data_IF_727995680983
#
_entry.id   IF_727995680983
#
_cell.length_a   1.000
_cell.length_b   1.000
_cell.length_c   1.000
_cell.angle_alpha   90.00
_cell.angle_beta   90.00
_cell.angle_gamma   90.00
#
_symmetry.space_group_name_H-M   'P 1'
#
loop_
_entity.id
_entity.type
_entity.pdbx_description
1 polymer ?
#
# COMPACT_ATOMS: atom_id res chain seq x y z
N UNK A 1 4.97 4.24 -16.18
CA UNK A 1 4.22 3.82 -14.55
C UNK A 1 5.10 2.86 -14.19
N UNK A 2 5.77 3.60 -12.49
CA UNK A 2 6.19 2.77 -11.87
C UNK A 2 5.64 2.07 -11.41
N UNK A 3 5.60 1.08 -11.34
CA UNK A 3 5.34 -0.22 -10.28
C UNK A 3 6.30 -0.41 -9.95
N UNK A 4 6.05 -0.14 -8.33
CA UNK A 4 7.36 0.01 -7.27
C UNK A 4 7.17 -1.61 -7.18
N UNK A 5 8.00 -2.79 -7.39
CA UNK A 5 8.04 -3.81 -7.06
C UNK A 5 8.17 -4.60 -5.93
N UNK A 6 8.88 -3.54 -4.99
CA UNK A 6 9.25 -3.95 -3.80
C UNK A 6 9.08 -3.00 -2.56
N UNK A 7 8.80 -3.62 -1.45
CA UNK A 7 8.57 -2.98 -0.41
C UNK A 7 9.44 -2.13 0.34
N UNK A 8 10.53 -2.06 -0.46
CA UNK A 8 12.22 -1.66 -0.40
C UNK A 8 12.41 -0.38 -1.00
N UNK A 9 11.68 0.20 -1.83
CA UNK A 9 11.46 1.52 -2.81
C UNK A 9 10.39 2.58 -2.27
N UNK A 10 9.67 2.05 -1.27
CA UNK A 10 8.44 2.86 -0.66
C UNK A 10 8.97 4.41 -0.53
N UNK A 11 10.59 4.03 -0.29
CA UNK A 11 10.88 5.74 0.37
C UNK A 11 10.65 6.61 -0.40
N UNK A 12 10.66 6.00 -2.11
CA UNK A 12 10.90 7.21 -2.87
C UNK A 12 10.12 7.91 -3.61
N UNK A 13 8.24 7.64 -3.13
CA UNK A 13 7.12 7.63 -3.50
C UNK A 13 5.85 8.43 -3.43
N UNK A 14 5.45 9.81 -2.84
CA UNK A 14 4.85 10.23 -2.29
C UNK A 14 4.21 9.50 -1.12
N UNK A 15 4.14 10.20 0.48
CA UNK A 15 3.27 10.46 1.07
C UNK A 15 1.90 10.72 0.97
N UNK A 16 1.34 9.00 0.31
CA UNK A 16 -0.22 9.03 0.14
C UNK A 16 -1.29 8.86 1.25
N UNK A 17 -1.82 9.70 1.84
CA UNK A 17 -2.80 9.50 2.84
C UNK A 17 -3.39 8.53 3.65
N UNK A 18 -3.61 7.20 2.32
CA UNK A 18 -3.83 6.23 2.82
C UNK A 18 -3.16 4.62 1.59
N UNK A 19 -2.44 3.87 2.77
CA UNK A 19 -1.81 3.00 1.93
C UNK A 19 -2.26 1.42 2.23
N UNK A 20 -2.48 0.18 1.12
CA UNK A 20 -2.63 -1.03 1.61
C UNK A 20 -1.39 -2.19 0.96
N UNK A 21 -1.64 -3.18 1.15
CA UNK A 21 -0.98 -3.64 0.85
C UNK A 21 -1.91 -5.09 0.21
N UNK A 22 -1.61 -5.68 -1.26
CA UNK A 22 -2.09 -7.09 -1.69
C UNK A 22 -1.19 -7.65 -2.08
N UNK A 23 -1.97 -9.28 -1.64
CA UNK A 23 -1.12 -10.11 -2.42
C UNK A 23 -1.84 -10.80 -4.00
N UNK A 24 -1.09 -11.43 -4.72
CA UNK A 24 -2.22 -12.16 -5.64
C UNK A 24 -1.59 -13.70 -5.87
N UNK A 25 -2.48 -14.68 -6.68
CA UNK A 25 -2.42 -15.82 -6.53
C UNK A 25 -1.63 -15.93 -7.60
N UNK A 26 -0.53 -15.50 -7.84
CA UNK A 26 0.30 -15.19 -8.77
C UNK A 26 1.90 -15.28 -7.84
N UNK A 27 1.63 -15.13 -6.42
CA UNK A 27 2.95 -14.86 -5.37
C UNK A 27 3.13 -13.42 -5.50
N UNK A 28 2.40 -12.12 -6.65
CA UNK A 28 2.83 -10.80 -6.61
C UNK A 28 2.33 -10.40 -5.33
N UNK A 29 3.34 -9.36 -4.62
CA UNK A 29 2.98 -8.29 -3.99
C UNK A 29 3.07 -7.00 -4.33
N UNK A 30 1.98 -6.22 -4.42
CA UNK A 30 2.12 -4.95 -4.22
C UNK A 30 1.52 -4.09 -3.09
N UNK A 31 2.23 -2.81 -2.99
CA UNK A 31 1.86 -1.93 -2.40
C UNK A 31 0.81 -0.59 -3.06
N UNK A 32 -0.15 -0.42 -2.66
CA UNK A 32 -0.96 0.87 -3.42
C UNK A 32 -1.19 1.46 -2.28
N UNK A 33 -0.50 3.07 -2.67
CA UNK A 33 -1.38 4.09 -2.08
C UNK A 33 -2.24 5.39 -2.52
N UNK A 34 -3.73 5.56 -2.12
CA UNK A 34 -4.39 6.31 -2.37
C UNK A 34 -4.81 7.14 -1.38
N UNK A 35 -5.72 7.97 -1.82
CA UNK A 35 -6.56 9.40 -0.69
C UNK A 35 -7.61 8.01 0.33
N UNK A 36 -7.99 7.31 -0.30
CA UNK A 36 -9.03 6.44 0.93
C UNK A 36 -8.46 5.01 0.53
N UNK A 37 -9.45 4.13 1.44
CA UNK A 37 -9.31 2.93 1.09
C UNK A 37 -10.05 2.39 -0.23
N UNK A 38 -11.39 3.34 -0.56
CA UNK A 38 -11.67 2.82 -1.89
C UNK A 38 -10.71 2.89 -2.96
N UNK A 39 -9.99 3.76 -3.11
CA UNK A 39 -8.82 4.37 -4.25
C UNK A 39 -7.87 3.13 -3.97
N UNK A 40 -7.68 2.58 -2.92
CA UNK A 40 -6.70 1.69 -2.77
C UNK A 40 -7.58 -0.05 -3.37
N UNK A 41 -9.12 0.41 -3.31
CA UNK A 41 -9.55 -1.37 -3.20
C UNK A 41 -9.78 -1.11 -4.75
N UNK A 42 -9.96 -0.19 -5.65
CA UNK A 42 -9.78 -0.15 -7.08
C UNK A 42 -8.63 -0.21 -7.32
N UNK A 43 -7.70 0.21 -7.49
CA UNK A 43 -6.04 0.03 -7.83
C UNK A 43 -6.29 -1.39 -7.75
N UNK A 44 -5.94 -2.33 -6.55
CA UNK A 44 -6.17 -3.72 -6.26
C UNK A 44 -7.22 -4.33 -7.51
N UNK A 45 -8.37 -3.69 -7.81
CA UNK A 45 -9.13 -4.66 -8.65
C UNK A 45 -8.59 -4.71 -9.64
N UNK A 46 -7.97 -3.40 -10.77
CA UNK A 46 -7.17 -3.22 -11.63
C UNK A 46 -6.19 -4.41 -12.40
N UNK A 47 -5.46 -4.36 -10.82
CA UNK A 47 -4.34 -5.46 -10.40
C UNK A 47 -4.99 -7.35 -10.79
N UNK A 48 -6.40 -7.36 -10.54
CA UNK A 48 -6.30 -8.93 -10.46
C UNK A 48 -6.76 -9.05 -11.61
N UNK A 49 -7.13 -8.45 -12.88
CA UNK A 49 -7.06 -8.39 -14.16
C UNK A 49 -6.23 -8.66 -14.57
N UNK A 50 -4.77 -8.74 -14.40
CA UNK A 50 -3.49 -8.86 -14.82
C UNK A 50 -2.51 -10.06 -13.99
N UNK A 51 -2.54 -9.81 -12.66
CA UNK A 51 -1.90 -11.12 -11.91
C UNK A 51 -3.31 -12.13 -11.16
N UNK A 52 -4.20 -12.20 -11.52
CA UNK A 52 -5.14 -12.82 -10.71
C UNK A 52 -5.91 -12.51 -9.55
N UNK A 53 -6.44 -13.69 -9.05
CA UNK A 53 -7.26 -12.88 -7.58
C UNK A 53 -6.64 -12.21 -6.38
N UNK A 54 -6.68 -11.79 -5.96
CA UNK A 54 -6.54 -10.69 -4.73
C UNK A 54 -6.72 -12.34 -3.08
N UNK A 55 -5.33 -12.68 -3.08
CA UNK A 55 -5.76 -13.75 -1.59
C UNK A 55 -5.43 -13.20 -0.62
N UNK A 56 -4.74 -12.10 -0.61
CA UNK A 56 -4.85 -11.45 0.57
C UNK A 56 -4.59 -10.36 0.42
N UNK A 57 -5.24 -9.25 1.65
CA UNK A 57 -5.12 -7.81 1.65
C UNK A 57 -4.89 -7.24 3.00
N UNK A 58 -4.03 -6.05 3.28
CA UNK A 58 -4.07 -5.17 4.48
C UNK A 58 -3.87 -4.20 4.46
N UNK A 59 -4.08 -2.98 5.55
CA UNK A 59 -3.69 -2.10 5.72
C UNK A 59 -1.84 -2.29 5.66
N UNK A 60 -1.25 -0.92 5.18
CA UNK A 60 -0.14 -1.02 5.16
C UNK A 60 0.69 -0.39 6.60
N UNK A 61 1.44 -1.11 7.17
CA UNK A 61 1.68 -0.78 8.63
C UNK A 61 3.39 -0.54 8.48
N UNK A 62 3.91 0.78 8.87
CA UNK A 62 5.06 1.22 9.42
C UNK A 62 5.30 2.03 10.20
N UNK A 63 6.53 3.00 10.26
CA UNK A 63 7.13 3.87 10.95
C UNK A 63 6.37 5.21 10.97
N UNK A 64 5.39 5.42 9.32
CA UNK A 64 4.48 6.80 9.35
C UNK A 64 3.13 6.18 9.64
N UNK A 65 2.92 4.50 9.19
CA UNK A 65 1.37 4.32 8.66
C UNK A 65 1.35 3.25 9.89
N UNK A 66 -0.37 3.81 10.26
CA UNK A 66 -0.69 2.19 11.30
C UNK A 66 -2.56 2.10 10.60
N UNK A 67 -2.07 0.35 10.40
CA UNK A 67 -3.91 0.33 9.47
C UNK A 67 -3.96 1.18 8.15
N UNK A 68 -2.71 1.01 7.41
CA UNK A 68 -3.07 2.11 6.06
C UNK A 68 -2.96 3.25 6.61
N UNK A 69 -3.38 3.99 7.19
CA UNK A 69 -3.47 5.60 7.49
C UNK A 69 -2.09 6.33 7.83
N UNK A 70 -1.98 7.21 6.98
CA UNK A 70 -1.19 7.83 7.49
C UNK A 70 -0.97 9.05 8.55
N UNK A 71 -0.17 8.05 9.79
CA UNK A 71 -0.46 8.84 11.00
C UNK A 71 0.58 10.13 10.98
N UNK A 72 1.80 9.96 10.21
CA UNK A 72 2.73 11.11 9.89
C UNK A 72 3.86 10.91 11.35
N UNK A 73 5.23 10.99 11.28
CA UNK A 73 6.20 11.23 11.99
C UNK A 73 5.88 12.25 13.08
N UNK A 74 5.08 12.55 13.05
CA UNK A 74 4.92 14.01 14.47
C UNK A 74 4.10 13.22 15.60
N UNK A 75 3.73 12.20 15.35
CA UNK A 75 3.70 11.36 16.77
C UNK A 75 4.58 10.41 16.86
N UNK A 76 5.81 10.60 16.81
CA UNK A 76 7.12 10.10 17.58
C UNK A 76 7.57 11.75 18.10
N UNK A 77 7.13 11.72 19.41
CA UNK A 77 7.96 12.09 20.76
C UNK A 77 9.22 11.28 20.53
N UNK A 78 10.32 11.99 19.82
CA UNK A 78 11.46 11.99 20.28
C UNK A 78 11.92 12.38 21.56
N UNK A 79 11.82 11.36 22.35
CA UNK A 79 12.23 11.63 23.60
C UNK A 79 13.70 12.21 23.92
#
# INVERSE_FOLDING_TARGET
MIYCDTISDIESCILEPFRMCGRFTDDFEVTVGGNDESDCMEKLGELTEQHGELVWYSGYVDEDYADGEYVGRENFIYD
#
